data_IF_719714036305
#
_entry.id   IF_719714036305
#
_cell.length_a   1.000
_cell.length_b   1.000
_cell.length_c   1.000
_cell.angle_alpha   90.00
_cell.angle_beta   90.00
_cell.angle_gamma   90.00
#
_symmetry.space_group_name_H-M   'P 1'
#
loop_
_entity.id
_entity.type
_entity.pdbx_description
1 polymer ?
#
# COMPACT_ATOMS: atom_id res chain seq x y z
N UNK A 1 -16.54 -8.97 -20.72
CA UNK A 1 -16.48 -9.33 -18.90
C UNK A 1 -15.87 -8.36 -17.93
N UNK A 2 -16.37 -7.56 -17.35
CA UNK A 2 -15.65 -6.91 -16.68
C UNK A 2 -14.86 -7.11 -15.50
N UNK A 3 -13.61 -6.70 -15.30
CA UNK A 3 -13.03 -7.21 -13.48
C UNK A 3 -13.88 -6.39 -12.50
N UNK A 4 -14.11 -7.48 -11.34
CA UNK A 4 -14.18 -6.55 -10.52
C UNK A 4 -13.65 -5.47 -9.91
N UNK A 5 -14.09 -4.34 -9.39
CA UNK A 5 -12.96 -2.78 -9.44
C UNK A 5 -11.43 -3.17 -8.05
N UNK A 6 -10.60 -3.11 -8.37
CA UNK A 6 -9.36 -3.29 -7.43
C UNK A 6 -9.76 -2.53 -6.54
N UNK A 7 -9.57 -2.78 -4.86
CA UNK A 7 -9.69 -2.39 -3.90
C UNK A 7 -7.91 -1.83 -3.10
N UNK A 8 -7.80 -0.68 -2.94
CA UNK A 8 -6.43 -0.12 -2.01
C UNK A 8 -6.67 0.43 -0.98
N UNK A 9 -6.08 0.42 -0.05
CA UNK A 9 -5.92 0.90 1.21
C UNK A 9 -4.61 2.01 1.40
N UNK A 10 -5.35 3.02 1.61
CA UNK A 10 -3.90 4.45 1.37
C UNK A 10 -3.64 4.70 3.23
N UNK A 11 -2.36 4.27 3.59
CA UNK A 11 -2.16 4.46 4.83
C UNK A 11 -1.45 6.03 5.34
N UNK A 12 -1.51 7.23 5.70
CA UNK A 12 -0.66 8.19 5.49
C UNK A 12 -1.44 9.28 6.80
N UNK A 13 -0.56 9.75 8.04
CA UNK A 13 -0.61 10.60 8.94
C UNK A 13 -1.18 12.05 8.08
N UNK A 14 -0.79 12.11 6.54
CA UNK A 14 -0.94 13.49 6.37
C UNK A 14 -2.10 13.54 5.29
N UNK A 15 -2.99 14.77 5.51
CA UNK A 15 -4.33 14.24 5.07
C UNK A 15 -4.10 14.77 4.08
N UNK A 16 -3.43 15.85 3.47
CA UNK A 16 -3.54 16.17 2.09
C UNK A 16 -2.81 15.18 1.28
N UNK A 17 -1.95 14.71 1.62
CA UNK A 17 -1.15 13.34 0.79
C UNK A 17 -2.25 12.55 0.36
N UNK A 18 -2.86 12.01 1.50
CA UNK A 18 -4.03 10.89 1.61
C UNK A 18 -4.95 11.18 0.28
N UNK A 19 -5.61 12.80 0.08
CA UNK A 19 -6.04 13.06 -0.63
C UNK A 19 -5.31 12.98 -1.88
N UNK A 20 -4.33 13.33 -2.63
CA UNK A 20 -3.61 13.04 -3.73
C UNK A 20 -3.90 12.03 -4.38
N UNK A 21 -3.28 10.99 -3.43
CA UNK A 21 -3.42 9.55 -3.69
C UNK A 21 -4.73 9.09 -4.10
N UNK A 22 -5.56 9.29 -2.80
CA UNK A 22 -7.38 8.99 -3.37
C UNK A 22 -7.76 9.26 -4.69
N UNK A 23 -7.22 10.67 -4.87
CA UNK A 23 -7.64 11.15 -5.58
C UNK A 23 -7.03 10.34 -7.60
N UNK A 24 -6.30 10.07 -7.65
CA UNK A 24 -5.62 9.78 -8.27
C UNK A 24 -5.58 8.07 -8.37
N UNK A 25 -6.17 7.35 -7.35
CA UNK A 25 -6.47 5.57 -7.69
C UNK A 25 -7.86 5.70 -8.06
N UNK A 26 -8.67 6.71 -7.45
CA UNK A 26 -10.16 7.05 -7.75
C UNK A 26 -10.42 6.81 -9.19
N UNK A 27 -9.43 8.25 -9.74
CA UNK A 27 -9.79 8.37 -11.07
C UNK A 27 -9.29 6.96 -12.22
N UNK A 28 -8.47 6.36 -11.59
CA UNK A 28 -7.52 5.00 -12.16
C UNK A 28 -9.08 3.88 -11.63
N UNK A 29 -9.98 3.97 -10.92
CA UNK A 29 -11.00 3.17 -11.50
C UNK A 29 -10.84 2.09 -10.22
N UNK A 30 -9.94 2.50 -8.98
CA UNK A 30 -10.27 1.94 -7.38
C UNK A 30 -11.28 2.20 -6.77
N UNK A 31 -11.52 1.06 -6.08
CA UNK A 31 -12.01 1.45 -4.75
C UNK A 31 -10.76 1.68 -3.66
N UNK A 32 -11.20 3.20 -3.09
CA UNK A 32 -10.13 3.69 -2.25
C UNK A 32 -10.81 3.47 -0.86
N UNK A 33 -9.99 3.23 0.21
CA UNK A 33 -10.24 3.24 1.81
C UNK A 33 -8.66 4.05 1.83
N UNK A 34 -8.81 4.92 3.33
CA UNK A 34 -8.20 5.47 4.06
C UNK A 34 -7.49 5.56 5.34
N UNK A 35 -6.76 5.43 5.77
CA UNK A 35 -6.29 4.98 6.90
C UNK A 35 -5.43 6.80 7.79
N UNK A 36 -5.38 6.64 8.82
CA UNK A 36 -4.71 7.70 9.30
C UNK A 36 -3.04 7.72 10.16
N UNK A 37 -3.20 6.19 10.32
CA UNK A 37 -2.09 5.02 11.10
C UNK A 37 -2.12 3.93 10.71
N UNK A 38 -1.02 3.49 11.30
CA UNK A 38 -0.80 2.14 11.00
C UNK A 38 -2.23 1.00 11.87
N UNK A 39 -2.59 1.94 13.18
CA UNK A 39 -3.75 0.66 13.98
C UNK A 39 -4.83 0.49 12.82
N UNK A 40 -5.10 1.91 12.39
CA UNK A 40 -6.42 2.21 11.78
C UNK A 40 -6.30 1.54 10.19
N UNK A 41 -4.98 1.33 9.49
CA UNK A 41 -4.94 0.97 8.86
C UNK A 41 -5.13 -0.71 8.63
N UNK A 42 -4.78 -1.40 9.96
CA UNK A 42 -5.03 -2.49 9.88
C UNK A 42 -6.39 -3.08 10.15
N UNK A 43 -7.09 -2.45 10.88
CA UNK A 43 -8.21 -3.02 11.30
C UNK A 43 -9.23 -2.55 9.87
N UNK A 44 -9.07 -1.38 9.20
CA UNK A 44 -9.41 -1.44 7.58
C UNK A 44 -9.08 -2.66 7.24
N UNK A 45 -7.92 -3.07 7.01
CA UNK A 45 -7.02 -4.20 6.05
C UNK A 45 -8.43 -5.79 6.54
N UNK A 46 -8.75 -5.29 7.49
CA UNK A 46 -9.06 -6.85 8.01
C UNK A 46 -10.72 -6.85 7.55
N UNK A 47 -11.36 -5.43 7.92
CA UNK A 47 -12.46 -5.11 7.06
C UNK A 47 -13.01 -5.11 5.99
N UNK A 48 -11.65 -4.92 5.34
CA UNK A 48 -12.48 -4.52 3.23
C UNK A 48 -11.43 -5.48 2.51
N UNK A 49 -10.62 -5.94 3.23
CA UNK A 49 -9.44 -6.80 2.79
C UNK A 49 -9.19 -6.20 1.01
N UNK A 50 -8.15 -5.39 1.26
CA UNK A 50 -8.28 -4.80 0.09
C UNK A 50 -6.20 -5.39 -0.58
N UNK A 51 -6.77 -4.67 -1.99
CA UNK A 51 -5.96 -5.84 -2.86
C UNK A 51 -4.47 -5.36 -2.80
N UNK A 52 -4.47 -3.93 -2.35
CA UNK A 52 -2.88 -3.24 -2.39
C UNK A 52 -3.23 -2.45 -1.35
N UNK A 53 -1.64 -2.57 -0.86
CA UNK A 53 -1.74 -1.52 0.42
C UNK A 53 -0.45 -0.07 -0.05
N UNK A 54 -0.74 0.73 0.54
CA UNK A 54 0.45 2.13 0.15
C UNK A 54 0.54 2.29 1.71
N UNK A 55 1.81 2.90 2.38
CA UNK A 55 1.58 2.62 3.56
C UNK A 55 2.79 3.72 3.41
N UNK A 56 2.84 4.84 4.06
CA UNK A 56 3.97 5.87 4.68
C UNK A 56 4.97 4.90 5.57
N UNK A 57 5.94 5.06 5.23
CA UNK A 57 6.90 4.42 6.26
C UNK A 57 7.01 4.74 7.56
N UNK A 58 6.92 5.84 8.23
CA UNK A 58 6.93 6.50 9.11
C UNK A 58 5.31 7.13 9.59
N UNK A 59 4.88 6.62 10.41
CA UNK A 59 3.61 7.47 10.87
C UNK A 59 3.59 7.21 13.01
N UNK A 60 2.52 7.93 13.24
CA UNK A 60 2.88 7.57 14.92
C UNK A 60 1.45 6.45 15.24
N UNK A 61 1.79 6.07 15.93
CA UNK A 61 1.36 4.79 17.09
C UNK A 61 1.92 3.51 16.38
N UNK A 62 1.64 3.46 15.28
CA UNK A 62 2.08 2.35 14.61
C UNK A 62 2.52 2.40 13.01
N UNK A 63 4.22 2.16 13.05
CA UNK A 63 4.77 2.66 11.81
C UNK A 63 4.67 1.24 10.50
N UNK A 64 5.06 2.27 9.31
CA UNK A 64 4.53 1.52 8.70
C UNK A 64 5.47 -0.18 8.41
N UNK A 65 6.68 -0.48 8.79
CA UNK A 65 6.84 -1.79 8.92
C UNK A 65 6.14 -2.27 9.70
N UNK A 66 5.83 -2.25 11.10
CA UNK A 66 4.93 -2.81 11.86
C UNK A 66 3.70 -3.10 11.20
N UNK A 67 3.15 -1.94 10.52
CA UNK A 67 1.61 -1.97 9.90
C UNK A 67 2.06 -3.42 8.31
N UNK A 68 2.83 -3.24 8.08
CA UNK A 68 3.04 -4.02 6.73
C UNK A 68 3.46 -5.37 7.09
N UNK A 69 3.91 -5.71 8.84
CA UNK A 69 4.03 -6.90 8.56
C UNK A 69 3.26 -7.68 9.55
N UNK A 70 2.35 -6.98 9.91
CA UNK A 70 0.88 -7.02 10.38
C UNK A 70 0.38 -7.76 9.65
N UNK A 71 -0.16 -6.30 8.37
CA UNK A 71 -1.19 -7.04 7.20
C UNK A 71 -0.76 -7.82 6.40
N UNK A 72 1.12 -8.36 6.17
CA UNK A 72 0.93 -10.09 5.82
C UNK A 72 0.84 -10.67 6.33
N UNK A 73 1.06 -10.56 7.60
CA UNK A 73 1.09 -12.18 8.51
C UNK A 73 -0.79 -12.18 8.01
N UNK A 74 -1.24 -11.33 8.50
CA UNK A 74 -2.71 -11.51 8.70
C UNK A 74 -3.52 -12.34 6.67
N UNK A 75 -2.44 -11.83 5.98
CA UNK A 75 -2.79 -12.16 4.66
C UNK A 75 -2.52 -13.65 4.27
N UNK A 76 -2.18 -14.42 4.90
CA UNK A 76 -1.50 -15.75 4.87
C UNK A 76 -0.90 -15.95 3.75
N UNK A 77 -1.63 -16.97 2.76
CA UNK A 77 -1.05 -17.34 1.42
C UNK A 77 -0.98 -16.65 0.32
N UNK A 78 -2.14 -15.32 0.48
CA UNK A 78 -2.29 -14.77 -0.15
C UNK A 78 -2.60 -13.00 0.16
N UNK A 79 -1.00 -12.75 0.39
CA UNK A 79 -1.31 -11.23 1.30
C UNK A 79 -1.22 -10.36 0.05
N UNK A 80 -1.86 -9.22 0.22
CA UNK A 80 -1.85 -8.35 -0.81
C UNK A 80 -0.93 -7.45 -1.32
N UNK A 81 -0.57 -6.71 -2.19
CA UNK A 81 0.64 -6.08 -2.81
C UNK A 81 0.79 -4.91 -1.86
N UNK A 82 2.00 -4.64 -1.30
CA UNK A 82 2.61 -3.75 -0.39
C UNK A 82 3.22 -3.01 -0.86
N UNK A 83 3.03 -1.20 -0.71
CA UNK A 83 3.97 -0.93 -1.28
C UNK A 83 4.28 0.34 -0.12
N UNK A 84 5.51 0.88 0.09
CA UNK A 84 5.98 1.87 1.06
C UNK A 84 6.40 2.92 0.31
N UNK A 85 6.37 3.90 1.05
CA UNK A 85 6.16 5.44 0.70
C UNK A 85 7.34 6.02 1.68
N UNK A 86 8.32 6.14 1.40
CA UNK A 86 9.20 6.76 1.89
C UNK A 86 9.79 8.30 1.40
N UNK A 87 10.20 9.13 2.53
CA UNK A 87 10.78 10.55 2.14
C UNK A 87 12.11 10.41 1.71
N UNK A 88 12.43 11.29 1.31
CA UNK A 88 14.08 11.70 0.62
C UNK A 88 14.81 11.82 1.42
N UNK A 89 14.05 12.30 3.17
CA UNK A 89 15.41 12.64 3.98
C UNK A 89 15.37 11.00 4.87
N UNK A 90 15.15 10.05 4.69
CA UNK A 90 14.86 9.18 5.57
C UNK A 90 15.87 8.08 5.37
N UNK A 91 16.56 7.16 5.87
CA UNK A 91 17.08 6.18 4.77
C UNK A 91 15.60 4.52 4.46
N UNK A 92 16.30 4.54 3.18
CA UNK A 92 15.54 3.29 3.27
C UNK A 92 16.22 2.27 3.71
N UNK A 93 15.10 1.22 3.93
CA UNK A 93 15.69 -0.09 4.19
C UNK A 93 16.10 -0.90 3.39
N UNK A 94 16.89 -1.84 3.91
CA UNK A 94 17.77 -2.52 2.66
C UNK A 94 16.46 -3.69 2.01
N UNK A 95 17.12 -3.98 0.28
CA UNK A 95 16.11 -4.95 -0.24
C UNK A 95 15.51 -6.07 0.82
N UNK A 96 16.33 -6.92 1.48
CA UNK A 96 15.79 -8.33 2.17
C UNK A 96 14.93 -7.44 3.34
N UNK A 97 14.85 -6.46 4.04
CA UNK A 97 14.54 -6.05 5.22
C UNK A 97 12.72 -5.49 4.44
N UNK A 98 12.42 -5.18 3.21
CA UNK A 98 11.57 -4.75 2.06
C UNK A 98 11.14 -6.13 2.32
N UNK A 99 11.32 -7.52 1.72
CA UNK A 99 11.07 -8.47 1.53
C UNK A 99 10.39 -8.75 3.42
N UNK A 100 11.17 -9.11 4.25
CA UNK A 100 10.97 -9.17 5.76
C UNK A 100 9.31 -8.63 6.12
N UNK A 101 9.31 -7.03 5.42
CA UNK A 101 8.02 -6.60 5.58
C UNK A 101 7.09 -6.71 5.25
N UNK A 102 7.11 -7.71 3.92
CA UNK A 102 5.80 -7.82 3.07
C UNK A 102 5.83 -7.09 2.15
N UNK A 103 6.90 -6.33 2.39
CA UNK A 103 6.63 -5.35 0.85
C UNK A 103 7.34 -5.49 -0.38
N UNK A 104 6.24 -5.23 -1.49
CA UNK A 104 7.02 -5.30 -3.02
C UNK A 104 8.40 -4.67 -3.25
N UNK A 105 7.84 -3.35 -2.84
CA UNK A 105 8.77 -1.84 -3.36
C UNK A 105 8.72 -0.94 -2.64
N UNK A 106 9.44 -0.17 -2.17
CA UNK A 106 9.77 1.06 -1.72
C UNK A 106 9.78 2.35 -3.09
N UNK A 107 8.73 2.98 -2.80
CA UNK A 107 8.47 4.11 -3.22
C UNK A 107 9.21 5.14 -3.12
N UNK A 108 9.64 6.63 -3.24
CA UNK A 108 9.80 7.62 -2.71
C UNK A 108 8.49 8.40 -2.52
N UNK A 109 8.39 9.32 -2.05
CA UNK A 109 6.72 10.16 -1.91
C UNK A 109 6.90 11.12 -2.63
N UNK A 110 7.95 11.32 -3.30
CA UNK A 110 8.20 12.38 -4.24
C UNK A 110 7.96 12.14 -5.45
N UNK A 111 7.65 10.72 -5.46
CA UNK A 111 6.99 10.16 -6.96
C UNK A 111 5.80 10.89 -7.04
N UNK A 112 5.56 10.72 -8.55
CA UNK A 112 4.27 11.46 -9.10
C UNK A 112 3.01 10.62 -8.73
N UNK A 113 1.92 10.83 -8.41
CA UNK A 113 1.09 9.75 -7.94
C UNK A 113 0.43 9.37 -8.88
N UNK A 114 0.48 9.69 -10.10
CA UNK A 114 0.08 8.38 -10.88
C UNK A 114 1.06 7.79 -11.38
N UNK A 115 2.06 7.81 -10.98
CA UNK A 115 3.36 7.01 -11.32
C UNK A 115 3.29 5.85 -10.20
N UNK A 116 2.62 6.11 -9.02
CA UNK A 116 2.63 4.93 -7.81
C UNK A 116 1.34 4.65 -8.45
N UNK A 117 0.36 5.04 -9.16
CA UNK A 117 -1.12 4.02 -9.61
C UNK A 117 -0.42 3.00 -10.44
N UNK A 118 0.52 3.10 -11.70
CA UNK A 118 0.70 2.74 -12.49
C UNK A 118 1.70 1.81 -11.85
N UNK A 119 2.54 1.72 -10.97
CA UNK A 119 3.10 0.97 -10.20
C UNK A 119 2.38 -0.53 -9.84
N UNK A 120 1.15 0.33 -9.03
CA UNK A 120 0.42 -0.63 -8.19
C UNK A 120 -0.28 -1.75 -9.12
N UNK A 121 -0.65 -0.61 -9.89
CA UNK A 121 -1.40 -1.67 -10.99
C UNK A 121 -0.62 -2.97 -11.74
N UNK A 122 0.58 -2.70 -12.53
CA UNK A 122 1.79 -3.45 -12.73
C UNK A 122 1.98 -4.73 -11.52
N UNK A 123 1.98 -4.19 -10.71
CA UNK A 123 2.26 -5.13 -9.59
C UNK A 123 1.39 -6.14 -8.97
N UNK A 124 -0.38 -5.30 -9.48
CA UNK A 124 -1.29 -6.40 -9.00
C UNK A 124 -1.23 -7.15 -10.71
N UNK A 125 -0.94 -6.88 -11.80
CA UNK A 125 -0.61 -7.31 -12.89
C UNK A 125 -0.31 -8.85 -12.49
N UNK A 126 0.91 -8.45 -12.09
CA UNK A 126 2.06 -9.49 -11.85
C UNK A 126 1.75 -10.26 -11.04
N UNK A 127 1.12 -10.35 -9.96
CA UNK A 127 0.68 -11.12 -8.58
C UNK A 127 -0.88 -12.38 -9.55
N UNK A 128 -1.07 -11.65 -10.58
CA UNK A 128 -2.21 -12.67 -11.06
C UNK A 128 -1.39 -14.04 -11.89
N UNK A 129 -0.36 -13.58 -12.14
CA UNK A 129 0.39 -14.67 -13.01
C UNK A 129 0.61 -15.47 -11.78
N UNK A 130 1.64 -15.06 -10.97
CA UNK A 130 1.97 -15.52 -10.16
C UNK A 130 1.07 -16.77 -9.25
N UNK A 131 0.04 -16.11 -8.97
CA UNK A 131 -1.08 -17.04 -8.41
C UNK A 131 -1.67 -17.89 -9.02
N UNK A 132 -1.81 -18.22 -10.66
CA UNK A 132 -2.45 -19.22 -11.29
C UNK A 132 -1.32 -20.52 -11.08
#
# INVERSE_FOLDING_TARGET
MTDTPKKVLIIDDDPFFLKILTDSFSDSGFIVFNANDGVEGVALYREKLPDAIISDLVMPRMGGVSTCMEISRLGGDHPPVIVLLTSMFQETPHEHDTAEMGAKVHVPKSTPPVDIVIIVEQLLEREKYLNN
#
